data_IF_625641828000
#
_entry.id   IF_625641828000
#
_cell.length_a   1.000
_cell.length_b   1.000
_cell.length_c   1.000
_cell.angle_alpha   90.00
_cell.angle_beta   90.00
_cell.angle_gamma   90.00
#
_symmetry.space_group_name_H-M   'P 1'
#
loop_
_entity.id
_entity.type
_entity.pdbx_description
1 polymer ?
#
# COMPACT_ATOMS: atom_id res chain seq x y z
N UNK A 1 -55.33 72.27 13.23
CA UNK A 1 -54.28 71.49 13.73
C UNK A 1 -53.56 71.08 12.30
N UNK A 2 -52.08 71.79 12.78
CA UNK A 2 -50.94 72.43 12.15
C UNK A 2 -50.44 71.03 11.43
N UNK A 3 -50.68 71.33 9.89
CA UNK A 3 -49.72 70.48 9.39
C UNK A 3 -48.41 70.08 9.14
N UNK A 4 -47.28 71.13 10.83
CA UNK A 4 -46.35 71.15 10.98
C UNK A 4 -46.17 70.17 12.07
N UNK A 5 -46.83 69.28 12.44
CA UNK A 5 -47.14 68.24 13.81
C UNK A 5 -47.61 66.74 12.93
N UNK A 6 -48.01 66.98 11.26
CA UNK A 6 -48.21 66.27 10.85
C UNK A 6 -47.20 65.30 10.30
N UNK A 7 -46.31 66.02 9.49
CA UNK A 7 -45.20 65.88 9.20
C UNK A 7 -44.16 65.84 9.69
N UNK A 8 -43.97 66.37 11.36
CA UNK A 8 -43.23 65.77 12.09
C UNK A 8 -43.19 64.16 12.70
N UNK A 9 -44.65 63.77 12.63
CA UNK A 9 -44.78 62.59 12.76
C UNK A 9 -44.46 61.61 11.69
N UNK A 10 -44.94 62.20 10.68
CA UNK A 10 -44.19 61.22 9.39
C UNK A 10 -42.93 60.90 9.36
N UNK A 11 -41.93 61.64 9.45
CA UNK A 11 -40.69 61.85 9.84
C UNK A 11 -40.09 60.85 11.17
N UNK A 12 -40.41 61.01 12.10
CA UNK A 12 -40.25 60.43 13.22
C UNK A 12 -40.83 59.34 12.91
N UNK A 13 -42.05 58.57 12.44
CA UNK A 13 -42.02 56.91 11.78
C UNK A 13 -40.97 56.80 10.91
N UNK A 14 -40.78 57.62 9.70
CA UNK A 14 -39.58 57.01 8.63
C UNK A 14 -38.50 56.54 9.55
N UNK A 15 -38.15 57.48 10.05
CA UNK A 15 -37.09 57.65 11.39
C UNK A 15 -36.70 55.86 12.02
N UNK A 16 -37.87 55.83 12.94
CA UNK A 16 -37.99 54.50 13.44
C UNK A 16 -37.77 53.27 12.93
N UNK A 17 -38.94 53.69 11.59
CA UNK A 17 -38.62 52.15 10.49
C UNK A 17 -37.53 52.10 9.66
N UNK A 18 -36.88 52.86 9.51
CA UNK A 18 -35.39 52.85 9.02
C UNK A 18 -34.50 52.05 9.87
N UNK A 19 -34.17 52.71 11.21
CA UNK A 19 -33.51 51.84 12.31
C UNK A 19 -33.84 50.87 12.34
N UNK A 20 -35.35 50.34 12.62
CA UNK A 20 -35.22 48.83 12.58
C UNK A 20 -35.40 47.88 11.52
N UNK A 21 -35.88 48.42 10.62
CA UNK A 21 -35.27 47.56 9.31
C UNK A 21 -33.39 47.15 9.38
N UNK A 22 -32.73 48.58 9.55
CA UNK A 22 -31.42 48.63 10.14
C UNK A 22 -31.07 47.53 10.77
N UNK A 23 -31.52 47.30 11.94
CA UNK A 23 -31.21 46.56 12.92
C UNK A 23 -31.74 45.04 12.68
N UNK A 24 -33.04 44.77 12.26
CA UNK A 24 -33.31 43.52 11.57
C UNK A 24 -32.21 43.23 10.78
N UNK A 25 -31.41 43.94 10.04
CA UNK A 25 -30.88 43.70 8.69
C UNK A 25 -29.14 43.38 9.76
N UNK A 26 -28.77 43.70 10.34
CA UNK A 26 -27.65 43.74 10.92
C UNK A 26 -27.72 42.51 12.32
N UNK A 27 -29.06 42.08 12.33
CA UNK A 27 -29.11 40.84 13.18
C UNK A 27 -29.03 39.78 11.82
N UNK A 28 -29.30 39.85 11.14
CA UNK A 28 -29.14 38.76 9.77
C UNK A 28 -28.32 38.78 9.59
N UNK A 29 -27.43 39.81 9.11
CA UNK A 29 -25.82 39.62 8.58
C UNK A 29 -25.03 38.72 9.76
N UNK A 30 -25.59 39.41 10.96
CA UNK A 30 -24.54 38.84 12.08
C UNK A 30 -25.04 37.10 12.47
N UNK A 31 -26.39 36.50 12.16
CA UNK A 31 -26.60 35.23 12.22
C UNK A 31 -25.87 34.26 10.77
N UNK A 32 -26.26 35.18 9.80
CA UNK A 32 -25.36 34.46 8.51
C UNK A 32 -24.27 34.43 8.61
N UNK A 33 -22.93 35.14 9.32
CA UNK A 33 -21.52 35.03 9.57
C UNK A 33 -21.37 34.21 10.81
N UNK A 34 -22.34 33.73 11.67
CA UNK A 34 -22.46 32.88 12.64
C UNK A 34 -22.39 31.48 12.17
N UNK A 35 -23.69 31.44 11.12
CA UNK A 35 -24.03 29.77 10.47
C UNK A 35 -22.61 29.90 9.86
N UNK A 36 -21.58 30.93 9.13
CA UNK A 36 -21.02 30.46 7.91
C UNK A 36 -19.75 29.80 9.04
N UNK A 37 -19.21 30.33 9.80
CA UNK A 37 -18.64 30.78 10.89
C UNK A 37 -18.70 29.06 11.86
N UNK A 38 -19.70 28.93 12.25
CA UNK A 38 -19.63 27.73 13.15
C UNK A 38 -20.00 26.43 12.22
N UNK A 39 -20.30 26.50 10.48
CA UNK A 39 -20.10 25.30 9.23
C UNK A 39 -18.70 25.38 9.34
N UNK A 40 -17.55 26.53 9.15
CA UNK A 40 -16.73 26.49 8.96
C UNK A 40 -15.60 25.42 10.03
N UNK A 41 -15.94 25.95 11.59
CA UNK A 41 -15.59 25.59 12.39
C UNK A 41 -15.59 23.87 12.43
N UNK A 42 -16.71 23.80 12.10
CA UNK A 42 -17.60 22.55 12.24
C UNK A 42 -16.40 21.57 10.93
N UNK A 43 -16.68 21.91 10.05
CA UNK A 43 -15.90 21.39 8.92
C UNK A 43 -14.85 21.33 8.82
N UNK A 44 -13.65 22.01 9.42
CA UNK A 44 -12.44 22.19 9.69
C UNK A 44 -12.22 21.33 11.09
N UNK A 45 -12.90 21.69 11.74
CA UNK A 45 -12.62 21.19 13.33
C UNK A 45 -12.52 19.83 13.03
N UNK A 46 -13.71 19.01 12.52
CA UNK A 46 -14.14 17.39 12.41
C UNK A 46 -13.42 17.01 11.10
N UNK A 47 -12.90 17.36 10.16
CA UNK A 47 -11.42 17.37 9.31
C UNK A 47 -10.44 16.97 10.45
N UNK A 48 -9.89 17.42 10.95
CA UNK A 48 -8.71 17.56 11.76
C UNK A 48 -8.67 16.96 13.12
N UNK A 49 -9.60 16.57 13.13
CA UNK A 49 -10.15 15.17 14.25
C UNK A 49 -10.51 13.80 13.80
N UNK A 50 -10.46 13.93 12.41
CA UNK A 50 -10.73 12.35 11.57
C UNK A 50 -11.94 12.55 11.43
N UNK A 51 -13.04 13.10 11.76
CA UNK A 51 -14.36 12.45 11.90
C UNK A 51 -15.24 12.01 10.04
N UNK A 52 -14.17 12.99 9.36
CA UNK A 52 -14.53 12.01 7.93
C UNK A 52 -13.91 11.75 6.90
N UNK A 53 -12.60 11.27 7.67
CA UNK A 53 -11.93 9.93 6.87
C UNK A 53 -12.28 9.06 6.70
N UNK A 54 -13.07 7.87 7.36
CA UNK A 54 -13.58 6.80 6.91
C UNK A 54 -14.67 7.32 5.77
N UNK A 55 -15.53 8.59 5.65
CA UNK A 55 -15.91 8.51 4.44
C UNK A 55 -15.01 8.86 3.07
N UNK A 56 -14.16 9.49 3.13
CA UNK A 56 -12.99 9.70 2.49
C UNK A 56 -12.09 8.39 2.01
N UNK A 57 -11.65 7.46 2.71
CA UNK A 57 -11.40 5.88 2.29
C UNK A 57 -12.13 5.30 1.84
N UNK A 58 -13.82 5.46 2.02
CA UNK A 58 -14.94 4.66 1.34
C UNK A 58 -14.46 5.58 0.10
N UNK A 59 -14.55 6.69 -0.39
CA UNK A 59 -15.22 7.31 -1.13
C UNK A 59 -13.57 7.02 -2.66
N UNK A 60 -12.44 6.81 -2.05
CA UNK A 60 -11.34 6.38 -2.83
C UNK A 60 -11.45 4.97 -2.93
N UNK A 61 -11.72 4.25 -2.37
CA UNK A 61 -12.27 2.75 -2.47
C UNK A 61 -13.28 2.43 -3.50
N UNK A 62 -14.00 3.44 -3.85
CA UNK A 62 -15.49 3.83 -4.91
C UNK A 62 -14.46 3.81 -6.01
N UNK A 63 -13.38 4.72 -6.05
CA UNK A 63 -12.53 5.34 -7.30
C UNK A 63 -11.86 4.42 -7.80
N UNK A 64 -11.06 3.71 -6.81
CA UNK A 64 -10.28 2.41 -7.39
C UNK A 64 -11.21 1.49 -7.82
N UNK A 65 -12.36 0.92 -7.50
CA UNK A 65 -13.40 0.12 -7.56
C UNK A 65 -13.55 0.02 -9.28
N UNK A 66 -14.07 1.49 -9.93
CA UNK A 66 -14.84 2.10 -10.95
C UNK A 66 -13.28 2.49 -11.99
N UNK A 67 -12.31 2.05 -11.60
CA UNK A 67 -11.69 3.25 -12.25
C UNK A 67 -11.14 2.05 -13.80
N UNK A 68 -10.62 2.34 -14.96
CA UNK A 68 -10.36 1.12 -15.90
C UNK A 68 -9.43 0.48 -15.39
N UNK A 69 -9.98 -1.02 -15.45
CA UNK A 69 -8.51 -2.46 -15.32
C UNK A 69 -7.17 -1.46 -16.41
N UNK A 70 -6.37 -1.33 -15.74
CA UNK A 70 -4.78 -0.96 -16.10
C UNK A 70 -4.07 -2.65 -17.50
N UNK A 71 -3.77 -2.09 -18.50
CA UNK A 71 -3.17 -3.58 -19.15
C UNK A 71 -2.15 -4.06 -17.65
N UNK A 72 -2.14 -5.51 -17.79
CA UNK A 72 -0.75 -6.19 -16.84
C UNK A 72 0.24 -5.80 -17.43
N UNK A 73 1.44 -5.23 -16.28
CA UNK A 73 3.05 -4.76 -16.60
C UNK A 73 3.57 -6.27 -17.19
N UNK A 74 3.81 -6.59 -18.29
CA UNK A 74 4.59 -7.39 -18.81
C UNK A 74 6.29 -7.71 -18.20
N UNK A 75 6.50 -7.14 -17.13
CA UNK A 75 7.96 -7.10 -16.25
C UNK A 75 7.53 -8.29 -15.04
N UNK A 76 6.04 -8.02 -14.75
CA UNK A 76 5.62 -9.11 -13.71
C UNK A 76 5.33 -10.32 -13.84
N UNK A 77 5.70 -11.72 -13.43
CA UNK A 77 4.95 -12.70 -13.53
C UNK A 77 4.04 -13.30 -12.03
N UNK A 78 3.31 -13.92 -11.77
CA UNK A 78 3.49 -14.34 -10.79
C UNK A 78 2.88 -15.62 -10.88
N UNK A 79 3.65 -16.44 -9.96
CA UNK A 79 3.84 -17.95 -10.09
C UNK A 79 2.50 -18.82 -8.44
N UNK A 80 1.47 -18.39 -9.14
CA UNK A 80 0.17 -18.67 -7.91
C UNK A 80 0.61 -19.97 -7.60
N UNK A 81 0.27 -20.22 -5.92
CA UNK A 81 0.32 -22.27 -5.37
C UNK A 81 -1.46 -21.54 -4.47
N UNK A 82 -2.01 -22.76 -5.02
CA UNK A 82 -3.65 -23.14 -4.75
C UNK A 82 -3.55 -23.88 -4.05
N UNK A 83 -4.68 -24.73 -3.49
CA UNK A 83 -5.29 -25.53 -2.77
C UNK A 83 -4.67 -26.94 -3.44
N UNK A 84 -5.10 -26.79 -5.24
CA UNK A 84 -4.75 -28.40 -5.69
C UNK A 84 -3.18 -28.19 -5.88
N UNK A 85 -2.24 -27.14 -5.55
CA UNK A 85 -0.62 -27.26 -5.33
C UNK A 85 -0.83 -28.25 -3.80
N UNK A 86 -1.54 -27.77 -3.02
CA UNK A 86 -0.76 -28.62 -1.46
C UNK A 86 -1.21 -29.84 -1.50
N UNK A 87 -2.18 -30.21 -2.51
CA UNK A 87 -3.36 -31.58 -2.16
C UNK A 87 -2.60 -32.86 -3.49
N UNK A 88 -1.73 -32.59 -3.73
CA UNK A 88 -1.13 -33.35 -4.97
C UNK A 88 -1.56 -34.98 -4.73
N UNK A 89 -1.62 -35.57 -3.59
CA UNK A 89 -2.29 -36.92 -3.28
C UNK A 89 -3.64 -36.78 -2.43
N UNK A 90 -4.40 -37.75 -2.90
CA UNK A 90 -5.75 -38.18 -2.06
C UNK A 90 -5.14 -38.12 -0.78
N UNK A 91 -3.76 -38.77 0.26
CA UNK A 91 -4.03 -39.18 0.97
C UNK A 91 -3.18 -37.65 1.95
N UNK A 92 -2.94 -36.11 1.25
CA UNK A 92 -2.63 -35.44 2.06
C UNK A 92 -3.80 -34.55 3.32
N UNK A 93 -3.78 -34.38 4.00
CA UNK A 93 -4.65 -33.77 4.67
C UNK A 93 -4.00 -31.76 5.28
N UNK A 94 -4.56 -31.09 5.05
CA UNK A 94 -3.99 -30.02 5.18
C UNK A 94 -3.14 -29.74 6.16
N UNK A 95 -3.13 -30.49 7.31
CA UNK A 95 -1.96 -30.21 8.27
C UNK A 95 -0.69 -30.89 7.81
N UNK A 96 -0.74 -31.22 6.72
CA UNK A 96 0.37 -32.21 6.33
C UNK A 96 0.75 -31.57 4.57
N UNK A 97 0.03 -30.83 4.21
CA UNK A 97 0.40 -30.13 3.15
C UNK A 97 0.92 -28.82 2.86
N UNK A 98 0.75 -27.52 4.33
CA UNK A 98 0.96 -26.55 4.29
C UNK A 98 2.23 -26.80 5.70
N UNK A 99 3.48 -26.19 5.36
CA UNK A 99 3.87 -25.33 3.94
C UNK A 99 4.49 -26.13 2.76
N UNK A 100 4.02 -25.78 1.72
CA UNK A 100 4.81 -26.75 0.78
C UNK A 100 6.26 -27.10 1.03
N UNK A 101 6.60 -28.73 0.46
CA UNK A 101 7.80 -29.08 1.45
C UNK A 101 9.03 -28.55 0.09
N UNK A 102 10.04 -28.46 1.01
CA UNK A 102 11.53 -27.89 0.41
C UNK A 102 11.43 -28.59 -0.80
N UNK A 103 11.57 -29.69 -0.89
CA UNK A 103 11.65 -30.45 -2.67
C UNK A 103 11.48 -29.94 -3.85
N UNK A 104 9.67 -29.51 -3.29
CA UNK A 104 8.73 -28.57 -4.31
C UNK A 104 9.32 -27.35 -4.79
N UNK A 105 9.69 -26.33 -3.40
CA UNK A 105 10.18 -25.06 -3.46
C UNK A 105 11.51 -25.14 -3.91
N UNK A 106 12.37 -26.36 -3.69
CA UNK A 106 13.57 -26.14 -4.25
C UNK A 106 13.61 -26.45 -6.06
N UNK A 107 12.56 -27.61 -6.53
CA UNK A 107 12.51 -27.69 -8.09
C UNK A 107 11.51 -26.32 -8.89
N UNK A 108 11.05 -25.59 -8.11
CA UNK A 108 10.35 -24.79 -8.69
C UNK A 108 11.52 -23.45 -9.00
N UNK A 109 12.18 -22.98 -7.93
CA UNK A 109 13.05 -22.01 -7.74
C UNK A 109 14.19 -22.16 -9.28
N UNK A 110 14.59 -23.93 -9.24
CA UNK A 110 15.82 -24.67 -10.13
C UNK A 110 14.73 -24.12 -11.30
N UNK A 111 13.84 -24.61 -11.58
CA UNK A 111 13.01 -24.05 -12.79
C UNK A 111 12.67 -22.78 -13.41
N UNK A 112 12.63 -21.79 -12.86
CA UNK A 112 12.42 -20.75 -12.62
C UNK A 112 13.54 -20.30 -13.46
N UNK A 113 14.87 -20.62 -12.75
CA UNK A 113 15.91 -19.60 -12.69
C UNK A 113 16.98 -20.20 -14.01
N UNK A 114 16.03 -21.25 -14.35
CA UNK A 114 16.92 -21.67 -15.76
C UNK A 114 16.80 -20.79 -17.12
N UNK A 115 15.11 -19.95 -17.12
CA UNK A 115 14.73 -18.95 -18.15
C UNK A 115 15.39 -17.56 -17.39
N UNK A 116 16.63 -17.56 -16.42
CA UNK A 116 17.05 -16.45 -16.65
C UNK A 116 16.14 -15.48 -16.16
N UNK A 117 15.25 -15.16 -15.04
CA UNK A 117 14.63 -14.28 -14.54
C UNK A 117 15.64 -13.13 -14.24
N UNK A 118 14.96 -11.77 -13.89
CA UNK A 118 15.92 -10.29 -12.99
C UNK A 118 15.74 -10.75 -11.91
N UNK A 119 14.62 -11.04 -11.32
CA UNK A 119 15.02 -11.28 -10.12
C UNK A 119 13.41 -12.34 -9.53
N UNK A 120 13.36 -13.47 -8.26
CA UNK A 120 12.46 -14.08 -7.85
C UNK A 120 12.42 -13.53 -6.73
N UNK A 121 11.00 -13.43 -6.37
CA UNK A 121 10.32 -13.12 -4.81
C UNK A 121 9.70 -14.51 -4.38
N UNK A 122 10.13 -15.06 -3.08
CA UNK A 122 9.39 -16.23 -2.68
C UNK A 122 8.91 -15.57 -1.44
N UNK A 123 6.98 -15.32 -1.51
CA UNK A 123 6.41 -14.86 -0.66
C UNK A 123 6.02 -16.16 0.55
N UNK A 124 6.96 -16.95 1.59
CA UNK A 124 6.83 -17.90 1.82
C UNK A 124 7.32 -17.92 3.25
N UNK A 125 6.70 -18.29 4.34
CA UNK A 125 7.98 -17.82 5.16
C UNK A 125 8.64 -19.19 5.40
N UNK A 126 10.16 -19.10 5.74
CA UNK A 126 10.95 -20.34 5.80
C UNK A 126 11.63 -20.25 7.35
N UNK A 127 11.53 -20.98 7.97
CA UNK A 127 11.78 -21.07 9.57
C UNK A 127 13.28 -21.85 9.02
N UNK A 128 14.30 -21.44 9.61
CA UNK A 128 15.06 -22.80 9.84
C UNK A 128 15.14 -23.75 10.79
N UNK A 129 15.31 -24.93 9.92
CA UNK A 129 14.75 -26.53 10.51
C UNK A 129 16.33 -27.07 10.11
N UNK A 130 16.27 -28.38 11.02
CA UNK A 130 17.50 -29.44 10.75
C UNK A 130 16.90 -29.79 10.59
N UNK A 131 17.12 -30.38 9.08
CA UNK A 131 16.46 -31.41 7.95
C UNK A 131 17.12 -31.43 6.41
N UNK A 132 17.22 -32.39 6.35
CA UNK A 132 18.36 -32.48 4.61
C UNK A 132 17.86 -31.83 3.51
N UNK A 133 16.71 -31.56 3.64
CA UNK A 133 15.90 -31.36 2.78
C UNK A 133 15.90 -29.89 2.81
N UNK A 134 15.67 -29.62 4.00
CA UNK A 134 16.00 -28.06 4.10
C UNK A 134 17.51 -27.12 4.01
N UNK A 135 18.48 -28.31 3.96
CA UNK A 135 19.67 -27.82 3.59
C UNK A 135 20.09 -27.75 2.26
N UNK A 136 19.48 -28.62 1.32
CA UNK A 136 19.53 -28.58 -0.34
C UNK A 136 18.93 -27.20 -0.63
N UNK A 137 17.62 -26.59 -0.21
CA UNK A 137 16.83 -25.50 -0.19
C UNK A 137 17.67 -24.35 0.33
N UNK A 138 18.61 -24.42 1.53
CA UNK A 138 19.53 -23.51 1.76
C UNK A 138 20.70 -23.19 1.13
N UNK A 139 21.25 -24.54 0.44
CA UNK A 139 22.01 -24.03 -0.62
C UNK A 139 21.59 -23.35 -1.33
N UNK A 140 20.43 -24.06 -2.16
CA UNK A 140 20.11 -22.72 -3.58
C UNK A 140 19.76 -21.69 -2.90
N UNK A 141 19.36 -21.19 -2.12
CA UNK A 141 19.26 -19.95 -1.58
C UNK A 141 20.16 -19.38 -1.59
N UNK A 142 21.07 -19.23 -0.89
CA UNK A 142 22.85 -19.09 -0.64
C UNK A 142 23.29 -18.86 -2.18
N UNK A 143 23.21 -19.37 -3.30
CA UNK A 143 23.58 -19.62 -4.28
C UNK A 143 22.90 -19.17 -5.53
N UNK A 144 21.58 -18.83 -5.10
CA UNK A 144 21.04 -17.97 -6.25
C UNK A 144 20.82 -16.22 -5.60
N UNK A 145 21.52 -15.62 -6.03
CA UNK A 145 21.77 -14.16 -5.64
C UNK A 145 20.66 -13.13 -5.84
N UNK A 146 19.77 -13.39 -6.98
CA UNK A 146 18.32 -13.00 -7.13
C UNK A 146 17.72 -13.29 -6.48
N UNK A 147 17.74 -14.16 -5.35
CA UNK A 147 16.59 -14.60 -5.36
C UNK A 147 16.24 -14.12 -3.79
N UNK A 148 14.87 -13.25 -3.44
CA UNK A 148 14.58 -12.94 -2.53
C UNK A 148 13.24 -13.08 -1.84
N UNK A 149 14.11 -13.62 -0.28
CA UNK A 149 12.34 -14.37 0.68
C UNK A 149 11.68 -12.71 1.33
N UNK A 150 10.86 -13.17 2.58
CA UNK A 150 10.27 -12.20 3.13
C UNK A 150 10.61 -12.56 4.93
N UNK A 151 10.66 -11.38 5.52
CA UNK A 151 10.93 -11.76 6.86
C UNK A 151 9.54 -10.76 7.72
N UNK A 152 9.10 -11.19 8.74
CA UNK A 152 8.39 -9.84 9.75
C UNK A 152 9.32 -9.15 10.10
N UNK A 153 9.53 -7.89 10.30
CA UNK A 153 10.21 -6.58 11.08
C UNK A 153 9.99 -6.08 11.92
N UNK A 154 8.47 -5.80 11.89
CA UNK A 154 7.60 -5.10 12.85
C UNK A 154 6.98 -5.72 14.15
N UNK A 155 7.08 -5.13 15.06
CA UNK A 155 6.46 -5.87 16.44
C UNK A 155 6.87 -7.07 17.34
N UNK A 156 6.34 -7.50 18.17
CA UNK A 156 7.38 -8.36 19.13
C UNK A 156 7.59 -10.13 18.44
N UNK A 157 6.40 -10.36 17.04
CA UNK A 157 6.57 -11.59 16.76
C UNK A 157 7.71 -11.99 15.76
N UNK A 158 8.92 -11.61 15.61
CA UNK A 158 9.97 -12.10 15.65
C UNK A 158 9.88 -13.19 15.35
N UNK A 159 10.04 -14.10 14.31
CA UNK A 159 9.75 -15.33 13.87
C UNK A 159 11.15 -16.01 14.31
N UNK A 160 11.13 -17.50 14.45
CA UNK A 160 12.51 -18.08 14.23
C UNK A 160 13.15 -17.79 12.86
N UNK A 161 14.51 -17.51 13.29
CA UNK A 161 15.61 -16.99 12.31
C UNK A 161 15.40 -17.83 10.89
N UNK A 162 15.13 -16.56 9.60
CA UNK A 162 14.47 -17.13 8.43
C UNK A 162 16.12 -17.83 7.88
N UNK A 163 15.75 -18.80 6.62
CA UNK A 163 16.42 -19.70 6.03
C UNK A 163 17.32 -19.06 5.14
N UNK A 164 16.93 -17.45 4.56
CA UNK A 164 17.52 -16.49 3.90
C UNK A 164 18.56 -16.26 4.50
N UNK A 165 19.39 -15.86 3.94
CA UNK A 165 20.94 -14.49 3.94
C UNK A 165 19.73 -13.21 4.85
N UNK A 166 20.41 -12.63 5.48
CA UNK A 166 20.38 -11.22 5.70
C UNK A 166 19.76 -10.17 4.69
N UNK A 167 20.99 -10.31 3.46
CA UNK A 167 20.67 -9.33 2.42
C UNK A 167 19.94 -9.82 1.12
N UNK A 168 19.38 -11.05 1.36
CA UNK A 168 18.39 -11.59 0.59
C UNK A 168 16.83 -11.58 1.45
N UNK A 169 16.62 -11.12 2.24
CA UNK A 169 15.39 -10.74 3.05
C UNK A 169 15.05 -9.60 2.83
N UNK A 170 13.73 -9.63 2.74
CA UNK A 170 12.72 -8.28 2.69
C UNK A 170 11.50 -8.30 3.60
N UNK A 171 11.20 -7.10 4.06
CA UNK A 171 9.95 -6.87 4.89
C UNK A 171 8.81 -7.15 4.32
N UNK A 172 7.93 -8.18 5.28
CA UNK A 172 6.35 -8.47 4.99
C UNK A 172 5.56 -7.90 5.17
N UNK A 173 5.97 -6.71 6.20
CA UNK A 173 5.09 -5.79 7.12
C UNK A 173 4.27 -4.85 6.10
N UNK A 174 2.97 -4.91 6.74
CA UNK A 174 1.47 -4.04 5.89
C UNK A 174 1.05 -3.39 7.33
N UNK A 175 0.69 -2.01 6.98
CA UNK A 175 -0.13 -0.89 7.38
C UNK A 175 -1.67 -1.18 6.88
N UNK A 176 -2.23 -1.39 7.55
CA UNK A 176 -3.96 -1.50 8.32
C UNK A 176 -4.62 -0.41 8.57
N UNK A 177 -5.56 0.05 7.89
CA UNK A 177 -6.08 1.16 8.34
C UNK A 177 -7.03 0.62 9.40
N UNK A 178 -7.84 1.65 10.22
CA UNK A 178 -8.46 1.32 11.16
C UNK A 178 -9.69 0.15 10.76
N UNK A 179 -10.32 0.54 9.48
CA UNK A 179 -11.26 -0.65 8.90
C UNK A 179 -10.35 -1.49 8.58
N UNK A 180 -9.62 -1.96 9.11
CA UNK A 180 -8.51 -3.75 8.43
C UNK A 180 -8.30 -3.44 6.99
N UNK A 181 -8.36 -2.69 6.43
CA UNK A 181 -7.87 -2.70 5.00
C UNK A 181 -6.96 -1.68 4.39
N UNK A 182 -6.08 -2.30 3.61
CA UNK A 182 -4.93 -1.90 3.30
C UNK A 182 -5.27 -0.99 2.04
N UNK A 183 -4.83 0.41 2.28
CA UNK A 183 -4.47 1.31 1.33
C UNK A 183 -3.24 2.30 0.84
N UNK A 184 -1.90 1.48 2.34
CA UNK A 184 -1.08 2.62 2.30
C UNK A 184 -0.21 1.25 2.21
N UNK A 185 0.80 1.51 1.48
CA UNK A 185 1.95 0.59 1.32
C UNK A 185 3.75 1.47 2.24
N UNK A 186 3.85 0.20 3.01
CA UNK A 186 5.04 0.59 3.80
C UNK A 186 6.01 0.04 2.43
N UNK A 187 7.06 1.21 1.71
CA UNK A 187 7.96 0.98 0.91
C UNK A 187 9.28 0.52 2.16
N UNK A 188 9.41 1.56 2.78
CA UNK A 188 10.77 0.74 3.95
C UNK A 188 10.49 1.45 5.41
N UNK A 189 11.28 1.19 6.54
CA UNK A 189 11.36 1.77 7.23
C UNK A 189 12.83 1.41 7.82
N UNK A 190 13.07 2.10 8.86
CA UNK A 190 14.30 2.40 9.54
C UNK A 190 13.99 1.54 10.80
N UNK A 191 15.27 1.04 11.35
CA UNK A 191 15.38 0.44 12.85
C UNK A 191 16.00 1.23 13.59
N UNK A 192 16.24 1.12 14.95
CA UNK A 192 16.97 1.50 15.95
C UNK A 192 18.31 2.26 15.64
N UNK A 193 19.07 1.14 14.56
CA UNK A 193 20.55 1.16 14.44
C UNK A 193 20.47 1.81 13.01
N UNK A 194 19.83 2.49 12.30
CA UNK A 194 19.64 3.46 11.56
C UNK A 194 19.79 2.19 9.74
N UNK A 195 19.57 0.57 10.54
CA UNK A 195 19.18 0.19 9.27
C UNK A 195 17.67 0.18 8.70
N UNK A 196 18.02 -0.09 7.14
CA UNK A 196 16.84 0.34 6.54
C UNK A 196 16.38 -0.91 5.91
N UNK A 197 15.48 -1.37 6.30
CA UNK A 197 14.45 -2.58 5.32
C UNK A 197 13.51 -1.80 4.59
N UNK A 198 13.54 -3.29 3.41
CA UNK A 198 12.63 -2.63 2.31
C UNK A 198 11.25 -3.39 2.42
N UNK A 199 10.75 -3.06 2.10
CA UNK A 199 9.10 -3.73 1.61
C UNK A 199 9.55 -4.98 0.35
N UNK A 200 8.64 -6.02 0.41
CA UNK A 200 9.31 -7.52 -0.32
C UNK A 200 9.06 -6.81 -1.76
N UNK A 201 7.75 -6.34 -2.08
CA UNK A 201 7.90 -5.41 -3.75
C UNK A 201 8.72 -4.28 -3.63
N UNK A 202 9.22 -3.26 -2.79
CA UNK A 202 10.02 -2.40 -3.03
C UNK A 202 11.41 -3.33 -3.32
N UNK A 203 12.21 -4.23 -2.53
CA UNK A 203 12.96 -5.13 -2.69
C UNK A 203 13.33 -5.34 -4.37
N UNK A 204 12.21 -6.24 -4.55
CA UNK A 204 12.20 -6.58 -6.11
C UNK A 204 11.74 -6.10 -7.08
N UNK A 205 11.44 -4.81 -7.19
CA UNK A 205 11.51 -3.54 -7.99
C UNK A 205 13.08 -3.20 -7.72
N UNK A 206 13.36 -3.05 -6.45
CA UNK A 206 14.75 -2.19 -6.58
C UNK A 206 15.71 -3.15 -7.58
N UNK A 207 15.85 -4.60 -7.10
CA UNK A 207 16.79 -5.46 -7.52
C UNK A 207 16.79 -5.70 -9.29
N UNK A 208 15.03 -5.18 -9.70
CA UNK A 208 15.14 -5.52 -11.15
C UNK A 208 15.77 -4.38 -11.54
N UNK A 209 15.22 -3.02 -10.83
CA UNK A 209 15.77 -1.86 -11.90
C UNK A 209 17.18 -1.13 -11.58
N UNK A 210 18.29 -2.08 -10.91
CA UNK A 210 19.41 -2.17 -10.28
C UNK A 210 19.97 -3.07 -11.89
N UNK A 211 19.44 -4.09 -12.59
CA UNK A 211 20.16 -4.48 -13.63
C UNK A 211 20.21 -3.45 -14.79
N UNK A 212 19.31 -2.61 -14.62
CA UNK A 212 19.18 -1.33 -15.63
C UNK A 212 20.19 -0.33 -15.40
N UNK A 213 20.41 -0.49 -14.27
CA UNK A 213 21.63 0.39 -13.89
C UNK A 213 20.81 1.68 -13.27
N UNK A 214 19.65 1.50 -12.91
CA UNK A 214 18.61 2.64 -12.16
C UNK A 214 18.63 2.36 -10.59
N UNK A 215 19.54 3.32 -10.01
CA UNK A 215 19.54 3.43 -8.54
C UNK A 215 18.25 4.00 -7.65
N UNK A 216 17.86 3.91 -6.53
CA UNK A 216 17.03 4.65 -5.49
C UNK A 216 17.73 6.48 -5.45
N UNK A 217 17.69 7.34 -6.00
CA UNK A 217 17.95 8.17 -4.88
C UNK A 217 17.41 9.20 -3.87
N UNK A 218 17.56 9.15 -3.30
CA UNK A 218 17.11 9.88 -2.04
C UNK A 218 17.04 11.83 -2.17
N UNK A 219 16.09 12.25 -2.39
CA UNK A 219 15.55 13.66 -2.18
C UNK A 219 15.63 14.19 -1.00
N UNK A 220 16.17 15.64 -1.01
CA UNK A 220 15.77 16.62 0.15
C UNK A 220 14.40 16.61 0.73
N UNK A 221 13.52 16.46 0.26
CA UNK A 221 12.43 16.60 0.46
C UNK A 221 11.89 15.42 1.16
N UNK A 222 12.32 13.91 1.30
CA UNK A 222 12.42 13.09 1.74
C UNK A 222 11.90 12.10 0.19
N UNK A 223 11.37 12.59 -0.60
CA UNK A 223 10.89 10.99 -1.78
C UNK A 223 12.44 10.59 -2.53
N UNK A 224 12.08 9.46 -3.32
CA UNK A 224 12.77 8.82 -3.92
C UNK A 224 12.41 8.75 -5.26
N UNK A 225 13.78 9.22 -5.95
CA UNK A 225 13.85 8.86 -7.71
C UNK A 225 13.98 7.88 -7.85
N UNK A 226 14.03 7.50 -9.07
CA UNK A 226 14.33 6.18 -9.81
C UNK A 226 14.25 6.37 -11.34
N UNK A 227 15.80 6.62 -11.72
CA UNK A 227 15.41 7.24 -13.04
C UNK A 227 14.41 8.68 -13.18
N UNK A 228 13.87 8.41 -13.72
CA UNK A 228 12.19 9.56 -14.33
C UNK A 228 11.56 9.71 -13.04
N UNK A 229 10.76 8.28 -12.54
CA UNK A 229 10.15 8.64 -11.58
C UNK A 229 10.23 9.16 -10.17
N UNK A 230 9.23 9.49 -9.85
CA UNK A 230 9.73 10.25 -8.35
C UNK A 230 8.35 9.60 -7.30
N UNK A 231 9.21 8.46 -6.09
CA UNK A 231 7.91 8.09 -4.91
C UNK A 231 7.88 9.21 -4.05
N UNK A 232 6.57 9.68 -4.02
CA UNK A 232 6.44 10.77 -2.77
C UNK A 232 5.60 10.12 -1.96
N UNK A 233 6.80 10.40 -0.55
CA UNK A 233 5.89 9.83 1.19
C UNK A 233 4.34 10.24 1.50
N UNK A 234 4.00 9.25 1.61
CA UNK A 234 2.52 9.84 2.21
C UNK A 234 3.19 11.07 3.73
N UNK A 235 2.59 11.92 3.75
CA UNK A 235 2.12 13.02 4.75
C UNK A 235 1.39 12.94 5.59
N UNK A 236 1.26 13.71 6.87
CA UNK A 236 -0.28 13.49 7.58
C UNK A 236 -1.13 14.39 7.27
N UNK A 237 -2.44 14.32 7.09
CA UNK A 237 -3.19 15.25 6.62
C UNK A 237 -3.00 15.17 5.22
N UNK A 238 -2.98 14.19 4.76
CA UNK A 238 -3.26 14.12 3.04
C UNK A 238 -3.63 12.90 2.96
N UNK A 239 -3.83 12.71 1.21
CA UNK A 239 -4.42 11.25 0.71
C UNK A 239 -6.08 10.65 1.57
N UNK A 240 -6.75 11.66 2.22
CA UNK A 240 -8.24 11.80 2.93
C UNK A 240 -7.84 11.31 4.45
N UNK A 241 -6.39 11.48 5.29
CA UNK A 241 -5.98 10.99 6.24
C UNK A 241 -6.20 11.83 7.01
N UNK A 242 -6.04 11.94 8.38
CA UNK A 242 -6.34 12.77 9.66
C UNK A 242 -4.48 13.39 10.06
N UNK A 243 -4.64 13.83 10.44
CA UNK A 243 -3.17 14.47 11.29
C UNK A 243 -2.34 13.26 12.38
N UNK A 244 -3.50 12.65 12.35
CA UNK A 244 -3.10 12.16 13.76
C UNK A 244 -2.51 10.23 13.31
N UNK A 245 -2.99 10.31 11.97
CA UNK A 245 -2.70 8.70 11.40
C UNK A 245 -1.27 8.57 11.33
N UNK A 246 -0.93 7.28 11.96
CA UNK A 246 0.56 6.94 11.86
C UNK A 246 1.56 6.58 10.66
N UNK A 247 2.16 7.77 10.26
CA UNK A 247 3.28 7.68 8.81
C UNK A 247 4.66 7.44 9.02
N UNK A 248 4.76 6.36 9.92
CA UNK A 248 5.87 5.99 10.13
C UNK A 248 6.71 5.50 9.25
N UNK A 249 8.03 5.19 8.86
CA UNK A 249 8.93 4.85 7.57
C UNK A 249 8.42 5.48 6.64
N UNK A 250 8.34 4.97 5.64
CA UNK A 250 8.35 5.53 4.42
C UNK A 250 7.25 4.82 3.50
N UNK A 251 5.79 5.24 3.85
CA UNK A 251 4.45 4.92 3.26
C UNK A 251 3.97 5.92 1.64
N UNK A 252 3.26 5.02 0.97
CA UNK A 252 3.06 5.76 0.07
C UNK A 252 1.32 5.24 -0.29
N UNK A 253 0.23 5.92 -0.90
CA UNK A 253 -0.75 5.12 -1.29
C UNK A 253 -0.60 4.33 -2.39
N UNK A 254 -1.34 3.56 -1.94
CA UNK A 254 -1.46 1.85 -2.90
C UNK A 254 -2.10 2.39 -4.24
N UNK A 255 -1.23 1.75 -5.46
CA UNK A 255 -2.37 2.28 -6.36
C UNK A 255 -2.50 0.66 -6.91
N UNK A 256 -3.39 0.24 -6.33
CA UNK A 256 -3.95 -0.88 -7.15
C UNK A 256 -4.52 -1.55 -8.54
N UNK A 257 -4.17 -2.31 -8.94
CA UNK A 257 -3.96 -3.03 -10.38
C UNK A 257 -5.20 -3.42 -10.95
N UNK A 258 -5.82 -3.90 -10.08
CA UNK A 258 -6.86 -4.95 -10.16
C UNK A 258 -7.11 -6.31 -9.32
N UNK A 259 -7.52 -7.13 -9.80
CA UNK A 259 -7.57 -8.59 -9.32
C UNK A 259 -6.49 -9.36 -10.04
N UNK A 260 -6.46 -11.17 -9.62
CA UNK A 260 -5.35 -11.89 -10.10
C UNK A 260 -4.80 -11.61 -12.00
N UNK A 261 -6.44 -11.26 -12.41
CA UNK A 261 -6.19 -11.28 -14.15
C UNK A 261 -5.83 -10.05 -14.69
N UNK A 262 -5.34 -8.95 -13.33
CA UNK A 262 -4.62 -7.89 -14.01
C UNK A 262 -3.00 -8.02 -14.12
N UNK A 263 -2.91 -9.29 -14.06
CA UNK A 263 -1.35 -9.68 -13.61
C UNK A 263 -0.97 -11.22 -15.06
N UNK A 264 -0.19 -10.77 -15.77
CA UNK A 264 0.51 -12.29 -15.97
C UNK A 264 0.53 -13.09 -14.98
N UNK A 265 -0.35 -14.26 -15.11
CA UNK A 265 0.40 -15.35 -13.75
C UNK A 265 0.06 -16.96 -14.48
N UNK A 266 0.68 -18.01 -13.59
CA UNK A 266 0.85 -18.98 -13.81
C UNK A 266 0.35 -19.53 -12.76
N UNK A 267 0.10 -21.03 -12.52
CA UNK A 267 0.22 -21.87 -11.58
C UNK A 267 1.43 -22.50 -11.37
N UNK A 268 1.42 -22.74 -10.04
CA UNK A 268 3.00 -23.71 -9.49
C UNK A 268 2.95 -25.08 -10.58
N UNK A 269 2.11 -25.84 -10.62
CA UNK A 269 2.24 -27.26 -11.36
C UNK A 269 2.04 -26.53 -12.72
N UNK A 270 1.91 -25.66 -13.68
CA UNK A 270 2.45 -26.02 -14.65
C UNK A 270 3.41 -25.18 -15.02
N UNK A 271 4.14 -24.59 -14.20
CA UNK A 271 5.94 -24.04 -13.67
C UNK A 271 6.34 -25.73 -13.60
N UNK A 272 6.25 -26.43 -13.02
CA UNK A 272 6.69 -27.70 -12.22
C UNK A 272 6.45 -28.92 -13.67
N UNK A 273 5.29 -28.93 -14.05
CA UNK A 273 4.70 -29.84 -15.68
C UNK A 273 5.92 -29.07 -16.67
N UNK A 274 6.06 -28.02 -16.81
CA UNK A 274 6.58 -27.69 -18.11
C UNK A 274 5.84 -26.98 -19.06
N UNK A 275 4.64 -26.59 -18.74
CA UNK A 275 3.80 -26.10 -19.21
C UNK A 275 3.42 -24.81 -19.94
N UNK A 276 4.21 -24.26 -19.85
CA UNK A 276 4.87 -22.59 -20.16
C UNK A 276 5.57 -22.21 -21.36
N UNK A 277 5.72 -20.71 -21.91
CA UNK A 277 6.50 -20.35 -22.91
C UNK A 277 7.52 -19.91 -22.16
N UNK A 278 8.83 -20.71 -22.82
CA UNK A 278 9.95 -20.29 -22.16
C UNK A 278 10.58 -18.95 -22.24
N UNK A 279 9.96 -17.89 -22.55
CA UNK A 279 9.98 -16.61 -22.56
C UNK A 279 9.28 -15.60 -21.15
N UNK A 280 8.50 -17.12 -20.56
CA UNK A 280 7.84 -16.10 -19.68
C UNK A 280 8.50 -15.66 -18.58
N UNK A 281 9.61 -16.18 -18.14
CA UNK A 281 10.51 -15.17 -17.08
C UNK A 281 11.57 -14.66 -17.38
N UNK A 282 12.00 -14.41 -18.68
CA UNK A 282 13.39 -13.87 -19.07
C UNK A 282 13.02 -12.50 -19.17
N UNK A 283 14.00 -12.02 -18.04
CA UNK A 283 14.46 -10.61 -17.24
C UNK A 283 13.27 -9.61 -16.75
N UNK A 284 12.40 -10.35 -16.61
CA UNK A 284 11.36 -10.43 -15.19
C UNK A 284 11.48 -10.50 -13.89
N UNK A 285 10.73 -9.69 -13.35
CA UNK A 285 10.22 -10.02 -11.53
C UNK A 285 9.35 -11.41 -11.85
N UNK A 286 9.51 -12.47 -10.77
CA UNK A 286 8.64 -13.37 -11.02
C UNK A 286 8.79 -13.57 -9.49
N UNK A 287 7.76 -13.30 -8.89
CA UNK A 287 7.23 -13.35 -7.65
C UNK A 287 6.22 -14.62 -7.13
N UNK A 288 6.47 -15.51 -6.50
CA UNK A 288 6.21 -16.92 -6.09
C UNK A 288 5.02 -16.80 -4.57
N UNK A 289 4.08 -17.31 -4.90
CA UNK A 289 3.18 -17.19 -3.49
C UNK A 289 1.41 -17.54 -3.58
#
# INVERSE_FOLDING_TARGET
VSNSKLLACIRLTKHYLKASIGLIRSQRHGLEIGVTAAALAITFGGAHVGVFELGECLLLDAYMRHRPIAQPDPRIVLVTIDDQDLFDTPTQTLSNAWPLSDEVITETIQTINRYHPSVIGLHLYLPQRDDPARTQLKTLIETTENLIGMEKVVGSLRSTPSLFPPEQLAMSDMVLDPDARVRRGLVSIYDQDDKTYLSWGAQLATEYLATQSIKPIRQRNGDVRFGKAIISRLEQAKGGYSPQIDTGGFQIMMNYRGDLDAFTHISLRDVRSGKFDPNLFRDKIVAIG
#
